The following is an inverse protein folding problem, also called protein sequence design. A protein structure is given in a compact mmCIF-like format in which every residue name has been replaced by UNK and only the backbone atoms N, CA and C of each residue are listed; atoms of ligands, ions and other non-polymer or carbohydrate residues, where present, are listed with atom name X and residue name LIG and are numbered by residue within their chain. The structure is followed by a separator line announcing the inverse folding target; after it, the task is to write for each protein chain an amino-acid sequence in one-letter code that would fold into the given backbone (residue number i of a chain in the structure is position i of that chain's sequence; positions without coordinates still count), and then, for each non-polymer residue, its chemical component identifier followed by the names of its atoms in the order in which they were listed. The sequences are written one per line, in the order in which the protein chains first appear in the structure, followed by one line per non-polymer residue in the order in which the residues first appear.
data_IF_462829190926
#
_entry.id   IF_462829190926
#
_cell.length_a   1.000
_cell.length_b   1.000
_cell.length_c   1.000
_cell.angle_alpha   90.00
_cell.angle_beta   90.00
_cell.angle_gamma   90.00
#
_symmetry.space_group_name_H-M   'P 1'
#
loop_
_entity.id
_entity.type
_entity.pdbx_description
1 polymer ?
#
# COMPACT_ATOMS: atom_id res chain seq x y z
N UNK A 1 8.53 16.83 25.15
CA UNK A 1 9.52 15.91 24.10
C UNK A 1 9.44 14.80 23.39
N UNK A 2 8.64 13.80 23.90
CA UNK A 2 8.13 12.66 23.26
C UNK A 2 7.06 12.67 22.02
N UNK A 3 6.11 13.78 22.04
CA UNK A 3 5.47 14.05 20.79
C UNK A 3 6.11 14.70 19.82
N UNK A 4 7.35 15.61 20.45
CA UNK A 4 8.30 16.39 19.48
C UNK A 4 9.18 15.09 18.70
N UNK A 5 9.83 14.20 19.45
CA UNK A 5 10.45 13.37 18.82
C UNK A 5 9.58 12.39 17.55
N UNK A 6 8.51 11.80 17.87
CA UNK A 6 7.38 11.13 17.29
C UNK A 6 6.95 11.96 16.06
N UNK A 7 6.21 13.24 16.27
CA UNK A 7 6.38 14.35 15.11
C UNK A 7 7.57 14.35 13.69
N UNK A 8 8.71 14.28 14.54
CA UNK A 8 9.89 14.72 13.89
C UNK A 8 9.62 13.26 12.85
N UNK A 9 10.38 12.57 13.86
CA UNK A 9 10.20 10.47 12.69
C UNK A 9 8.86 10.89 11.52
N UNK A 10 7.73 11.00 11.77
CA UNK A 10 6.36 11.23 11.10
C UNK A 10 6.94 12.58 9.83
N UNK A 11 7.13 13.25 10.25
CA UNK A 11 7.66 14.49 9.35
C UNK A 11 8.33 14.10 8.15
N UNK A 12 9.45 13.47 8.74
CA UNK A 12 10.86 13.00 7.87
C UNK A 12 10.15 11.78 7.07
N UNK A 13 9.89 10.69 7.39
CA UNK A 13 9.03 9.71 6.53
C UNK A 13 8.24 10.59 5.53
N UNK A 14 7.07 11.71 6.04
CA UNK A 14 6.35 12.06 5.22
C UNK A 14 7.15 12.68 3.95
N UNK A 15 8.08 13.55 4.16
CA UNK A 15 8.80 14.53 3.45
C UNK A 15 9.67 13.38 2.58
N UNK A 16 10.28 12.71 2.65
CA UNK A 16 10.91 11.73 1.68
C UNK A 16 9.62 10.88 0.75
N UNK A 17 8.66 10.66 1.39
CA UNK A 17 7.53 9.80 0.88
C UNK A 17 6.90 10.91 -0.46
N UNK A 18 6.77 11.75 0.08
CA UNK A 18 6.36 12.77 -0.88
C UNK A 18 7.40 13.38 -1.70
N UNK A 19 8.17 13.67 -1.48
CA UNK A 19 9.53 14.08 -2.44
C UNK A 19 9.65 12.84 -3.08
N UNK A 20 9.81 11.31 -3.22
CA UNK A 20 9.98 10.88 -4.20
C UNK A 20 8.47 11.01 -5.11
N UNK A 21 7.37 10.73 -4.22
CA UNK A 21 6.11 10.73 -5.08
C UNK A 21 6.02 11.48 -6.33
N UNK A 22 6.05 12.98 -5.71
CA UNK A 22 6.30 14.12 -6.70
C UNK A 22 6.54 13.93 -7.55
N UNK A 23 8.09 13.37 -7.33
CA UNK A 23 9.30 13.72 -8.47
C UNK A 23 8.93 12.79 -9.72
N UNK A 24 8.69 11.63 -9.61
CA UNK A 24 8.49 10.51 -10.37
C UNK A 24 7.27 10.34 -11.06
N UNK A 25 7.93 10.20 -12.60
CA UNK A 25 6.81 9.99 -13.75
C UNK A 25 5.71 9.02 -13.98
N UNK A 26 5.10 8.86 -14.53
CA UNK A 26 4.02 7.54 -14.86
C UNK A 26 4.81 6.32 -14.83
N UNK A 27 5.82 6.30 -15.65
CA UNK A 27 6.79 5.32 -15.61
C UNK A 27 7.32 4.63 -13.74
N UNK A 28 7.22 5.28 -13.21
CA UNK A 28 7.43 4.05 -11.68
C UNK A 28 6.14 4.04 -11.12
N UNK A 29 4.93 3.63 -11.48
CA UNK A 29 3.92 2.87 -10.85
C UNK A 29 3.19 2.22 -11.90
N UNK A 30 2.50 0.97 -11.89
CA UNK A 30 1.18 0.71 -12.55
C UNK A 30 0.02 0.74 -12.26
N UNK A 31 -1.12 0.79 -12.42
CA UNK A 31 -1.83 1.29 -12.17
C UNK A 31 -3.12 -0.64 -12.21
N UNK A 32 -3.18 -0.78 -11.29
CA UNK A 32 -3.80 -2.17 -11.25
C UNK A 32 -4.78 -2.59 -10.38
N UNK A 33 -6.36 -3.13 -10.76
CA UNK A 33 -7.11 -3.38 -10.04
C UNK A 33 -6.34 -4.30 -8.64
N UNK A 34 -7.54 -3.76 -7.47
CA UNK A 34 -6.86 -4.36 -6.28
C UNK A 34 -7.43 -5.61 -6.10
N UNK A 35 -6.63 -6.46 -5.59
CA UNK A 35 -6.75 -8.26 -5.69
C UNK A 35 -7.86 -8.50 -5.06
N UNK A 36 -8.52 -7.43 -3.84
CA UNK A 36 -9.85 -8.47 -3.61
C UNK A 36 -11.10 -8.46 -4.69
N UNK A 37 -10.77 -7.62 -6.05
CA UNK A 37 -11.35 -7.94 -7.23
C UNK A 37 -10.89 -8.72 -8.32
N UNK A 38 -9.84 -9.02 -8.10
CA UNK A 38 -9.44 -9.21 -8.99
C UNK A 38 -9.25 -10.44 -9.39
N UNK A 39 -9.97 -10.69 -11.11
CA UNK A 39 -10.45 -11.80 -11.19
C UNK A 39 -9.18 -12.89 -12.06
N UNK A 40 -9.13 -13.82 -11.95
CA UNK A 40 -8.12 -14.72 -13.08
C UNK A 40 -8.56 -14.55 -14.24
N UNK A 41 -7.09 -14.30 -14.83
CA UNK A 41 -7.34 -13.72 -15.92
C UNK A 41 -8.38 -14.62 -17.37
N UNK A 42 -8.24 -15.87 -17.07
CA UNK A 42 -8.85 -17.23 -17.87
C UNK A 42 -10.36 -16.75 -17.79
N UNK A 43 -10.95 -15.97 -16.42
CA UNK A 43 -12.26 -15.82 -15.89
C UNK A 43 -12.55 -14.63 -17.09
N UNK A 44 -11.99 -13.77 -16.82
CA UNK A 44 -11.95 -12.32 -17.47
C UNK A 44 -11.91 -12.50 -19.52
N UNK A 45 -10.90 -13.38 -19.83
CA UNK A 45 -11.66 -14.10 -21.13
C UNK A 45 -12.91 -14.40 -21.47
N UNK A 46 -13.03 -15.33 -20.53
CA UNK A 46 -14.50 -16.28 -20.99
C UNK A 46 -15.39 -15.41 -20.92
N UNK A 47 -15.26 -14.78 -19.72
CA UNK A 47 -16.27 -13.47 -19.78
C UNK A 47 -16.50 -12.28 -21.00
N UNK A 48 -15.28 -12.30 -21.55
CA UNK A 48 -15.14 -11.36 -23.31
C UNK A 48 -15.64 -12.09 -24.11
N UNK A 49 -15.09 -13.49 -24.23
CA UNK A 49 -16.26 -14.42 -25.53
C UNK A 49 -17.52 -14.09 -25.26
N UNK A 50 -18.06 -14.77 -23.99
CA UNK A 50 -19.28 -14.81 -23.83
C UNK A 50 -20.19 -13.38 -24.10
N UNK A 51 -19.64 -12.30 -23.75
CA UNK A 51 -19.93 -10.77 -24.05
C UNK A 51 -20.45 -10.98 -25.40
N UNK A 52 -19.13 -11.19 -26.45
CA UNK A 52 -19.06 -10.95 -27.81
C UNK A 52 -19.77 -11.81 -28.78
N UNK A 53 -20.03 -12.99 -27.86
CA UNK A 53 -21.41 -13.97 -28.96
C UNK A 53 -22.38 -13.78 -28.06
N UNK A 54 -22.73 -13.26 -26.89
CA UNK A 54 -24.32 -12.60 -27.04
C UNK A 54 -25.00 -11.95 -27.62
N UNK A 55 -23.79 -10.60 -28.18
CA UNK A 55 -23.98 -9.33 -28.99
C UNK A 55 -24.53 -10.27 -30.57
N UNK A 56 -24.02 -10.70 -30.44
CA UNK A 56 -24.06 -11.86 -31.97
C UNK A 56 -25.50 -12.76 -32.60
N UNK A 57 -25.67 -13.47 -31.13
CA UNK A 57 -26.95 -14.31 -31.36
C UNK A 57 -28.21 -13.53 -31.08
N UNK A 58 -27.95 -12.47 -30.20
CA UNK A 58 -29.10 -11.38 -29.88
C UNK A 58 -30.40 -11.31 -31.57
N UNK A 59 -29.78 -11.31 -32.59
CA UNK A 59 -30.46 -11.22 -33.85
C UNK A 59 -31.24 -12.88 -33.98
N UNK A 60 -31.01 -14.04 -33.41
CA UNK A 60 -31.89 -15.14 -33.76
C UNK A 60 -32.54 -15.54 -32.46
N UNK A 61 -32.42 -14.64 -31.69
CA UNK A 61 -33.23 -15.11 -29.98
C UNK A 61 -34.50 -14.76 -30.17
N UNK A 62 -35.72 -16.13 -29.47
CA UNK A 62 -36.89 -15.33 -29.06
C UNK A 62 -37.18 -14.90 -27.97
N UNK A 63 -38.01 -14.38 -27.52
CA UNK A 63 -38.68 -13.21 -26.53
C UNK A 63 -37.95 -14.09 -24.91
N UNK A 64 -37.99 -15.00 -24.53
CA UNK A 64 -37.60 -15.62 -23.52
C UNK A 64 -36.41 -15.73 -23.39
N UNK A 65 -35.69 -15.68 -24.38
CA UNK A 65 -33.90 -15.97 -24.45
C UNK A 65 -33.42 -14.54 -24.61
N UNK A 66 -34.36 -13.71 -24.67
CA UNK A 66 -33.50 -12.39 -24.61
C UNK A 66 -33.67 -11.77 -23.45
N UNK A 67 -34.88 -12.31 -22.18
CA UNK A 67 -34.57 -11.76 -21.28
C UNK A 67 -33.71 -12.55 -20.26
N UNK A 68 -32.76 -13.68 -20.53
CA UNK A 68 -31.92 -14.58 -19.76
C UNK A 68 -30.68 -13.82 -20.22
N UNK A 69 -30.88 -13.39 -21.24
CA UNK A 69 -29.40 -12.91 -21.89
C UNK A 69 -29.37 -11.44 -21.82
N UNK A 70 -30.19 -10.74 -21.09
CA UNK A 70 -30.06 -8.84 -20.81
C UNK A 70 -29.63 -9.49 -19.07
N UNK A 71 -30.09 -11.01 -18.54
CA UNK A 71 -29.72 -10.82 -16.66
C UNK A 71 -28.20 -11.14 -17.00
N UNK A 72 -27.46 -12.24 -17.88
CA UNK A 72 -26.21 -12.90 -18.54
C UNK A 72 -25.46 -11.08 -18.28
N UNK A 73 -25.60 -10.43 -19.43
CA UNK A 73 -25.43 -9.33 -19.77
C UNK A 73 -25.06 -8.36 -18.46
N UNK A 74 -25.77 -8.31 -17.71
CA UNK A 74 -25.91 -7.69 -16.10
C UNK A 74 -24.55 -8.09 -15.56
N UNK A 75 -24.82 -9.27 -15.23
CA UNK A 75 -24.07 -10.33 -14.65
C UNK A 75 -22.43 -9.85 -15.30
N UNK A 76 -22.17 -9.80 -16.65
CA UNK A 76 -20.72 -9.97 -17.03
C UNK A 76 -20.39 -9.07 -17.03
N UNK A 77 -21.27 -7.56 -16.60
CA UNK A 77 -21.01 -6.12 -17.05
C UNK A 77 -20.56 -6.06 -15.32
N UNK A 78 -21.48 -6.68 -14.23
CA UNK A 78 -20.86 -6.68 -12.87
C UNK A 78 -19.34 -6.68 -12.89
N UNK A 79 -19.54 -8.35 -13.53
CA UNK A 79 -17.84 -9.03 -12.97
C UNK A 79 -16.54 -7.87 -13.70
N UNK A 80 -17.15 -7.21 -14.81
CA UNK A 80 -16.23 -6.29 -15.55
C UNK A 80 -15.85 -4.60 -15.22
N UNK A 81 -16.79 -4.83 -13.91
CA UNK A 81 -17.13 -3.23 -13.49
C UNK A 81 -15.34 -3.13 -12.64
N UNK A 82 -14.96 -3.76 -12.01
CA UNK A 82 -13.65 -3.25 -11.48
C UNK A 82 -12.46 -2.67 -12.15
N UNK A 83 -13.06 -3.23 -13.26
CA UNK A 83 -11.70 -3.27 -14.43
C UNK A 83 -11.59 -2.00 -15.44
N UNK A 84 -12.83 -1.48 -15.25
CA UNK A 84 -13.50 0.09 -15.92
C UNK A 84 -13.60 0.99 -14.90
N UNK A 85 -13.74 1.39 -13.73
CA UNK A 85 -13.98 1.89 -12.79
C UNK A 85 -12.66 2.22 -11.89
N UNK A 86 -12.12 3.26 -12.03
CA UNK A 86 -10.83 3.54 -11.27
C UNK A 86 -11.02 3.63 -9.50
N UNK A 87 -12.01 3.49 -8.85
CA UNK A 87 -12.62 3.19 -7.54
C UNK A 87 -11.92 1.66 -7.00
N UNK A 88 -12.07 0.79 -8.29
CA UNK A 88 -11.12 -0.83 -8.02
C UNK A 88 -9.56 -0.69 -8.20
N UNK A 89 -9.22 0.33 -8.82
CA UNK A 89 -7.76 0.18 -8.96
C UNK A 89 -7.56 0.78 -7.77
N UNK A 90 -5.67 0.44 -7.97
CA UNK A 90 -4.47 1.12 -6.66
C UNK A 90 -3.73 1.36 -7.84
N UNK A 91 -2.69 2.05 -7.10
CA UNK A 91 -1.49 2.64 -7.71
C UNK A 91 -0.38 1.78 -7.17
N UNK A 92 -0.06 0.82 -7.68
CA UNK A 92 1.48 -0.24 -7.31
C UNK A 92 2.52 0.54 -7.59
N UNK A 93 3.43 1.04 -7.04
CA UNK A 93 4.96 1.07 -7.34
C UNK A 93 6.19 0.30 -7.33
N UNK A 94 6.38 0.42 -8.87
CA UNK A 94 7.29 -0.35 -8.86
C UNK A 94 8.77 0.06 -8.17
N UNK A 95 9.46 -1.21 -8.11
CA UNK A 95 10.89 -0.46 -7.75
C UNK A 95 11.21 0.43 -7.18
N UNK A 96 10.11 1.11 -6.12
CA UNK A 96 10.41 2.39 -5.28
C UNK A 96 11.66 2.07 -4.10
N UNK A 97 12.88 1.96 -4.45
CA UNK A 97 13.27 1.62 -3.32
C UNK A 97 14.24 2.93 -2.40
N UNK A 98 14.33 2.98 -1.27
CA UNK A 98 15.01 4.28 -0.80
C UNK A 98 16.33 4.70 -1.40
N UNK A 99 16.51 5.70 -2.13
CA UNK A 99 18.02 6.00 -2.16
C UNK A 99 19.05 6.32 -0.92
N UNK A 100 19.92 5.90 -1.60
CA UNK A 100 20.69 6.64 -0.10
C UNK A 100 20.88 7.92 0.11
N UNK A 101 20.47 8.73 0.19
CA UNK A 101 20.49 10.16 0.39
C UNK A 101 18.96 10.40 1.25
N UNK A 102 18.15 9.78 0.91
CA UNK A 102 16.90 10.15 1.72
C UNK A 102 17.23 9.28 3.30
N UNK A 103 17.64 7.92 3.20
CA UNK A 103 18.34 6.94 4.15
C UNK A 103 19.23 7.80 4.85
N UNK A 104 19.94 8.28 4.68
CA UNK A 104 20.98 9.53 5.04
C UNK A 104 19.63 10.58 5.86
N UNK A 105 19.48 10.85 5.73
CA UNK A 105 18.17 11.84 6.10
C UNK A 105 17.47 11.50 6.99
N UNK A 106 17.22 10.02 6.95
CA UNK A 106 15.75 9.17 8.36
C UNK A 106 16.91 9.16 9.07
N UNK A 107 17.97 8.68 8.38
CA UNK A 107 19.17 7.94 9.74
C UNK A 107 19.61 9.16 10.22
N UNK A 108 19.59 10.53 10.28
CA UNK A 108 19.50 11.19 11.43
C UNK A 108 18.67 11.48 12.66
N UNK A 109 17.95 10.91 12.36
CA UNK A 109 16.55 10.78 13.73
C UNK A 109 17.11 9.05 14.30
N UNK A 110 17.24 9.38 15.69
CA UNK A 110 17.81 7.94 16.09
C UNK A 110 17.35 6.90 16.07
N UNK A 111 16.08 7.25 16.40
CA UNK A 111 15.17 6.03 16.49
C UNK A 111 14.55 5.24 15.13
N UNK A 112 15.12 6.29 14.35
CA UNK A 112 14.32 5.43 12.96
C UNK A 112 15.91 4.68 12.11
N UNK A 113 16.66 5.03 12.44
CA UNK A 113 18.22 4.72 12.15
C UNK A 113 18.33 3.20 12.99
N UNK A 114 18.09 3.34 14.05
CA UNK A 114 17.77 2.05 14.88
C UNK A 114 17.15 0.76 14.13
N UNK A 115 15.89 1.28 14.10
CA UNK A 115 14.79 0.73 12.79
C UNK A 115 15.16 -0.25 11.41
N UNK A 116 16.13 1.14 10.43
CA UNK A 116 16.44 1.21 9.57
C UNK A 116 17.44 -0.06 9.43
N UNK A 117 18.26 0.10 10.57
CA UNK A 117 19.32 -0.88 10.42
C UNK A 117 18.86 -2.34 11.00
N UNK A 118 18.06 -2.31 11.76
CA UNK A 118 17.57 -3.77 12.09
C UNK A 118 16.58 -4.05 10.35
N UNK A 119 16.10 -3.44 9.64
CA UNK A 119 15.51 -3.76 8.92
C UNK A 119 16.42 -4.41 7.09
N UNK A 120 17.48 -3.54 7.37
CA UNK A 120 18.59 -3.95 6.68
C UNK A 120 19.62 -5.60 6.78
N UNK A 121 19.54 -5.26 8.43
CA UNK A 121 20.34 -6.51 8.69
C UNK A 121 19.59 -7.97 8.69
N UNK A 122 18.03 -7.52 8.48
CA UNK A 122 17.05 -8.97 8.13
C UNK A 122 16.99 -9.30 6.31
N UNK A 123 17.72 -8.43 5.95
CA UNK A 123 18.07 -8.67 4.46
C UNK A 123 16.94 -8.41 3.73
N UNK A 124 16.41 -7.62 4.16
CA UNK A 124 14.98 -6.57 3.51
C UNK A 124 15.53 -5.04 2.92
N UNK A 125 15.20 -4.99 1.41
CA UNK A 125 15.18 -3.78 1.01
C UNK A 125 13.58 -2.58 1.49
N UNK A 126 14.27 -1.41 1.89
CA UNK A 126 13.16 -0.81 2.29
C UNK A 126 12.93 -0.17 0.98
N UNK A 127 11.92 0.17 0.50
CA UNK A 127 11.10 0.62 -0.13
C UNK A 127 10.30 2.30 0.58
N UNK A 128 10.00 3.11 -0.26
CA UNK A 128 9.14 4.25 0.05
C UNK A 128 7.75 3.79 0.34
N UNK A 129 7.38 2.74 -0.38
CA UNK A 129 6.04 1.77 -0.31
C UNK A 129 5.75 1.19 1.45
N UNK A 130 6.99 0.49 1.65
CA UNK A 130 6.97 0.27 2.81
C UNK A 130 6.77 1.44 3.66
N UNK A 131 8.08 2.61 4.15
CA UNK A 131 7.51 3.49 4.84
C UNK A 131 6.15 3.67 5.36
N UNK A 132 5.57 4.37 4.14
CA UNK A 132 4.56 5.04 3.95
C UNK A 132 3.35 4.29 4.78
N UNK A 133 3.37 3.02 4.48
CA UNK A 133 2.52 1.52 5.15
C UNK A 133 2.73 1.69 6.71
N UNK A 134 4.26 1.26 7.04
CA UNK A 134 4.00 1.23 8.39
C UNK A 134 4.72 2.51 9.45
N UNK A 135 4.61 3.33 9.11
CA UNK A 135 4.52 5.12 9.44
C UNK A 135 4.13 4.79 11.21
N UNK A 136 2.63 4.76 11.02
CA UNK A 136 2.03 4.81 12.23
C UNK A 136 2.72 3.66 13.07
N UNK A 137 3.08 1.96 12.68
CA UNK A 137 3.78 0.98 13.52
C UNK A 137 5.29 1.76 13.80
N UNK A 138 5.82 2.39 12.89
CA UNK A 138 7.33 2.91 13.70
C UNK A 138 6.80 3.94 14.40
N UNK A 139 5.84 5.14 14.45
CA UNK A 139 5.75 5.82 15.49
C UNK A 139 5.13 5.25 17.16
N UNK A 140 4.63 4.11 17.00
CA UNK A 140 3.85 3.47 18.13
C UNK A 140 5.24 2.49 18.84
N UNK A 141 6.15 2.01 17.43
CA UNK A 141 7.24 1.36 18.47
C UNK A 141 8.08 2.67 19.22
N UNK A 142 8.34 3.80 18.61
CA UNK A 142 9.41 5.00 19.05
C UNK A 142 8.62 5.06 20.15
N UNK A 143 7.10 5.30 20.33
CA UNK A 143 6.53 6.17 21.69
C UNK A 143 7.42 4.71 22.72
N UNK A 144 6.68 3.39 22.63
CA UNK A 144 7.24 1.84 23.29
C UNK A 144 8.55 2.44 23.92
N UNK A 145 9.51 2.52 23.08
CA UNK A 145 10.89 2.75 23.04
C UNK A 145 11.38 4.03 24.45
N UNK A 146 10.43 5.43 24.21
CA UNK A 146 10.79 6.21 25.15
C UNK A 146 10.06 5.86 26.46
N UNK A 147 8.71 5.56 25.99
CA UNK A 147 8.42 5.00 27.65
C UNK A 147 9.18 3.83 28.41
N UNK A 148 9.83 2.80 27.89
CA UNK A 148 10.86 2.37 28.71
C UNK A 148 12.42 2.54 29.10
N UNK A 149 12.30 3.78 28.42
CA UNK A 149 13.48 4.24 28.78
C UNK A 149 13.16 5.04 30.28
N UNK A 150 11.88 5.89 29.99
CA UNK A 150 11.97 6.49 31.44
C UNK A 150 11.36 5.74 32.63
N UNK A 151 10.94 4.05 32.09
CA UNK A 151 10.73 3.23 33.40
C UNK A 151 12.15 2.89 33.56
N UNK A 152 13.02 2.93 33.26
CA UNK A 152 14.32 2.39 33.61
C UNK A 152 14.70 3.51 34.30
N UNK A 153 14.67 4.68 34.14
CA UNK A 153 15.25 5.90 34.58
C UNK A 153 14.63 6.18 36.25
N UNK A 154 13.68 5.93 35.91
CA UNK A 154 12.30 5.85 37.34
C UNK A 154 13.39 4.84 38.54
N UNK A 155 13.64 3.45 37.84
CA UNK A 155 13.61 2.39 38.58
C UNK A 155 15.21 2.58 38.83
N UNK A 156 16.18 3.26 37.92
CA UNK A 156 17.49 3.59 38.37
C UNK A 156 17.86 4.69 39.71
N UNK A 157 16.85 5.41 39.80
CA UNK A 157 16.46 6.44 41.00
C UNK A 157 16.30 6.00 42.22
N UNK A 158 15.01 5.11 42.05
CA UNK A 158 14.31 4.51 43.45
C UNK A 158 15.75 3.53 44.22
N UNK A 159 16.64 2.60 43.07
CA UNK A 159 17.41 1.93 43.70
C UNK A 159 18.69 2.66 44.38
N UNK A 160 18.81 4.11 44.09
CA UNK A 160 19.99 4.84 44.58
C UNK A 160 19.39 5.54 45.96
N UNK A 161 17.67 5.30 46.08
CA UNK A 161 17.68 6.10 47.09
C UNK A 161 17.03 5.42 48.50
N UNK A 162 17.47 3.80 47.98
CA UNK A 162 17.39 2.66 49.12
C UNK A 162 19.03 2.67 49.93
#
# INVERSE_FOLDING_TARGET
MENIVITDAKKRIEKVVSGYRNSVGEAAFTIRVKDKYRMDFRHMVVCMFILVFSVLMYKIMFIPSIVSGFVALIGIMALLTPYIFDKFKEKIWTDDYITEFDLFYLCEHEYLYSIIIDEIKGGNRMTYTWLEKNTNEICNFIKGRIEAGKLKVLAEKLNKEK
#
